data_IF_560097727671
#
_entry.id   IF_560097727671
#
_cell.length_a   1.000
_cell.length_b   1.000
_cell.length_c   1.000
_cell.angle_alpha   90.00
_cell.angle_beta   90.00
_cell.angle_gamma   90.00
#
_symmetry.space_group_name_H-M   'P 1'
#
loop_
_entity.id
_entity.type
_entity.pdbx_description
1 polymer ?
#
# COMPACT_ATOMS: atom_id res chain seq x y z
N UNK A 1 49.91 42.40 53.39
CA UNK A 1 49.40 41.26 51.67
C UNK A 1 49.11 40.12 52.68
N UNK A 2 47.88 39.43 52.45
CA UNK A 2 47.20 38.23 53.57
C UNK A 2 48.11 36.96 52.98
N UNK A 3 49.15 36.46 53.32
CA UNK A 3 49.45 34.94 52.66
C UNK A 3 47.93 33.91 53.17
N UNK A 4 47.32 33.55 51.89
CA UNK A 4 46.51 32.97 52.00
C UNK A 4 47.03 31.36 51.71
N UNK A 5 46.85 30.84 52.98
CA UNK A 5 47.46 29.39 53.00
C UNK A 5 46.66 28.51 52.02
N UNK A 6 47.56 27.93 51.04
CA UNK A 6 46.85 26.82 50.06
C UNK A 6 47.18 25.49 50.79
N UNK A 7 45.97 25.11 51.44
CA UNK A 7 45.93 23.53 52.10
C UNK A 7 45.82 22.86 50.53
N UNK A 8 47.22 22.14 50.15
CA UNK A 8 47.05 21.11 49.29
C UNK A 8 46.55 20.06 49.12
N UNK A 9 45.41 19.56 47.64
CA UNK A 9 44.40 18.40 48.22
C UNK A 9 45.71 17.30 48.26
N UNK A 10 44.89 16.94 49.59
CA UNK A 10 45.75 15.23 49.91
C UNK A 10 45.44 14.00 49.05
N UNK A 11 46.58 12.91 48.91
CA UNK A 11 46.27 12.20 47.99
C UNK A 11 45.17 10.99 47.70
N UNK A 12 44.37 11.52 49.20
CA UNK A 12 43.56 10.45 49.51
C UNK A 12 42.27 10.85 49.12
N UNK A 13 42.09 12.48 49.01
CA UNK A 13 40.71 13.15 48.42
C UNK A 13 40.98 12.87 47.10
N UNK A 14 42.29 12.78 46.05
CA UNK A 14 41.94 12.60 44.69
C UNK A 14 41.39 11.13 44.81
N UNK A 15 42.39 10.31 45.71
CA UNK A 15 41.38 8.82 45.41
C UNK A 15 39.56 8.71 45.10
N UNK A 16 39.43 9.53 46.40
CA UNK A 16 37.93 9.42 46.61
C UNK A 16 37.07 10.16 45.42
N UNK A 17 37.94 11.29 44.80
CA UNK A 17 37.18 11.78 43.97
C UNK A 17 37.34 11.15 42.32
N UNK A 18 38.35 10.16 42.00
CA UNK A 18 38.65 9.54 40.71
C UNK A 18 37.81 8.23 41.18
N UNK A 19 37.31 7.82 42.13
CA UNK A 19 36.53 6.62 42.63
C UNK A 19 35.11 6.90 42.38
N UNK A 20 34.45 8.30 43.05
CA UNK A 20 33.29 8.38 42.51
C UNK A 20 32.91 8.91 41.20
N UNK A 21 33.69 9.40 40.30
CA UNK A 21 33.44 9.73 38.83
C UNK A 21 33.52 8.50 38.01
N UNK A 22 34.35 7.63 38.35
CA UNK A 22 34.38 6.08 38.06
C UNK A 22 33.13 5.54 38.12
N UNK A 23 32.39 5.27 39.46
CA UNK A 23 31.03 4.95 39.46
C UNK A 23 29.93 6.08 39.18
N UNK A 24 29.56 7.04 39.12
CA UNK A 24 28.52 7.96 38.03
C UNK A 24 29.35 7.39 36.56
N UNK A 25 30.56 7.54 36.41
CA UNK A 25 30.61 7.78 34.63
C UNK A 25 30.31 6.27 34.29
N UNK A 26 30.26 5.38 35.23
CA UNK A 26 29.67 3.87 34.77
C UNK A 26 28.27 3.65 34.69
N UNK A 27 27.48 4.25 35.78
CA UNK A 27 25.98 4.90 35.79
C UNK A 27 25.19 5.57 34.40
N UNK A 28 25.85 6.48 33.90
CA UNK A 28 26.04 7.31 33.13
C UNK A 28 26.08 6.64 31.52
N UNK A 29 27.13 5.85 31.08
CA UNK A 29 27.01 5.11 29.88
C UNK A 29 25.74 4.27 30.05
N UNK A 30 25.46 3.63 30.94
CA UNK A 30 24.55 2.80 31.10
C UNK A 30 23.48 2.89 30.59
N UNK A 31 22.82 4.36 31.08
CA UNK A 31 22.01 4.98 31.00
C UNK A 31 21.62 5.36 29.59
N UNK A 32 22.41 5.84 29.05
CA UNK A 32 22.56 6.54 27.84
C UNK A 32 22.30 5.91 26.80
N UNK A 33 23.27 4.21 26.82
CA UNK A 33 22.97 2.86 25.64
C UNK A 33 21.54 2.83 26.13
N UNK A 34 20.48 2.83 27.11
CA UNK A 34 19.12 2.55 27.11
C UNK A 34 17.94 3.65 26.28
N UNK A 35 18.50 4.85 26.49
CA UNK A 35 18.33 6.21 25.94
C UNK A 35 18.60 6.07 24.26
N UNK A 36 19.65 5.95 23.89
CA UNK A 36 19.72 5.88 22.17
C UNK A 36 19.31 4.40 21.55
N UNK A 37 18.85 3.32 22.09
CA UNK A 37 18.08 2.31 22.00
C UNK A 37 16.84 2.69 21.62
N UNK A 38 15.89 3.28 23.05
CA UNK A 38 14.98 3.95 22.85
C UNK A 38 14.29 4.65 21.67
N UNK A 39 15.29 5.66 21.58
CA UNK A 39 15.00 6.87 19.85
C UNK A 39 15.66 6.32 18.86
N UNK A 40 16.57 5.18 18.42
CA UNK A 40 16.35 4.27 17.54
C UNK A 40 15.22 3.62 17.44
N UNK A 41 14.71 2.89 18.21
CA UNK A 41 13.13 2.07 18.05
C UNK A 41 11.91 3.04 17.72
N UNK A 42 12.36 4.39 18.36
CA UNK A 42 10.72 5.03 18.19
C UNK A 42 11.06 5.47 16.40
N UNK A 43 12.48 5.88 16.25
CA UNK A 43 12.70 6.42 14.83
C UNK A 43 12.57 5.09 13.96
N UNK A 44 12.85 3.73 14.03
CA UNK A 44 12.44 2.47 12.99
C UNK A 44 10.98 2.78 13.16
N UNK A 45 10.23 2.48 14.01
CA UNK A 45 9.02 2.65 14.03
C UNK A 45 8.37 3.67 12.97
N UNK A 46 8.70 4.93 13.17
CA UNK A 46 8.58 5.98 12.37
C UNK A 46 8.95 5.98 10.56
N UNK A 47 10.00 4.75 10.50
CA UNK A 47 10.11 4.46 9.39
C UNK A 47 9.11 3.53 9.04
N UNK A 48 8.99 2.45 9.81
CA UNK A 48 8.06 1.45 8.77
C UNK A 48 6.75 2.45 8.87
N UNK A 49 6.42 3.11 9.47
CA UNK A 49 4.80 3.77 9.60
C UNK A 49 5.09 4.84 8.36
N UNK A 50 6.10 5.37 8.10
CA UNK A 50 6.61 6.31 6.30
C UNK A 50 6.68 5.20 5.24
N UNK A 51 7.00 3.68 5.77
CA UNK A 51 6.98 2.92 4.74
C UNK A 51 5.45 2.94 4.26
N UNK A 52 5.06 2.21 5.28
CA UNK A 52 3.52 1.72 5.33
C UNK A 52 2.69 2.67 4.79
N UNK A 53 2.91 3.98 5.19
CA UNK A 53 1.87 4.93 4.32
C UNK A 53 2.43 5.28 2.86
N UNK A 54 3.57 4.51 2.36
CA UNK A 54 4.24 5.23 0.55
C UNK A 54 3.36 4.02 0.40
N UNK A 55 3.22 2.98 0.62
CA UNK A 55 2.90 1.70 0.13
C UNK A 55 1.04 2.26 0.41
N UNK A 56 0.34 2.26 1.11
CA UNK A 56 -1.42 1.71 1.01
C UNK A 56 -1.51 3.45 1.33
N UNK A 57 -0.82 4.76 1.68
CA UNK A 57 -1.62 5.47 1.75
C UNK A 57 -1.58 6.18 3.10
N UNK A 58 -1.54 7.37 4.06
CA UNK A 58 -1.44 7.98 4.72
C UNK A 58 -2.80 7.87 5.52
N UNK A 59 -3.90 7.53 4.87
CA UNK A 59 -5.22 7.58 5.61
C UNK A 59 -6.21 5.92 4.95
N UNK A 60 -6.79 5.92 5.34
CA UNK A 60 -8.09 4.48 5.37
C UNK A 60 -8.28 4.49 4.13
N UNK A 61 -8.35 5.62 3.34
CA UNK A 61 -9.64 5.62 2.56
C UNK A 61 -8.49 5.14 0.89
N UNK A 62 -7.49 4.54 1.16
CA UNK A 62 -6.62 4.00 -0.19
C UNK A 62 -6.15 5.23 -1.31
N UNK A 63 -6.41 6.17 -1.62
CA UNK A 63 -6.52 7.35 -2.30
C UNK A 63 -5.02 7.63 -3.17
N UNK A 64 -4.23 7.21 -1.98
CA UNK A 64 -2.80 7.82 -2.84
C UNK A 64 -1.65 6.57 -2.02
N UNK A 65 -0.89 6.96 -2.59
CA UNK A 65 0.36 5.57 -2.24
C UNK A 65 0.49 4.38 -3.48
N UNK A 66 1.71 3.58 -3.38
CA UNK A 66 1.97 2.72 -4.25
C UNK A 66 1.13 1.75 -4.97
N UNK A 67 0.32 1.42 -3.76
CA UNK A 67 -0.77 0.51 -4.38
C UNK A 67 -2.23 1.28 -4.80
N UNK A 68 -2.62 2.18 -4.60
CA UNK A 68 -3.16 3.02 -5.29
C UNK A 68 -2.84 3.39 -6.62
N UNK A 69 -1.62 3.40 -6.99
CA UNK A 69 -1.40 4.04 -8.25
C UNK A 69 -1.48 2.74 -9.47
N UNK A 70 -0.68 1.70 -8.76
CA UNK A 70 0.26 0.52 -8.98
C UNK A 70 -1.36 -1.13 -9.28
N UNK A 71 -1.85 -1.33 -8.17
CA UNK A 71 -3.10 -2.02 -7.90
C UNK A 71 -2.45 -3.48 -7.87
N UNK A 72 -1.45 -3.25 -7.18
CA UNK A 72 -0.89 -4.56 -6.70
C UNK A 72 0.38 -3.63 -5.53
N UNK A 73 0.79 -4.85 -4.34
CA UNK A 73 1.56 -4.68 -3.52
C UNK A 73 3.12 -4.02 -4.09
N UNK A 74 4.04 -3.78 -3.83
CA UNK A 74 5.79 -3.70 -3.65
C UNK A 74 6.23 -4.80 -4.45
N UNK A 75 6.59 -5.28 -5.30
CA UNK A 75 7.24 -6.47 -5.30
C UNK A 75 8.77 -6.57 -5.29
N UNK A 76 9.52 -7.86 -5.14
CA UNK A 76 10.97 -7.55 -4.71
C UNK A 76 11.61 -7.54 -5.63
N UNK A 77 12.67 -6.64 -5.44
CA UNK A 77 13.19 -6.03 -6.84
C UNK A 77 14.98 -6.70 -6.87
N UNK A 78 15.06 -7.68 -7.49
CA UNK A 78 16.80 -8.49 -6.85
C UNK A 78 17.86 -7.09 -7.96
N UNK A 79 18.55 -6.96 -6.39
CA UNK A 79 20.19 -6.08 -6.71
C UNK A 79 21.04 -6.77 -6.19
N UNK A 80 22.50 -6.35 -7.30
CA UNK A 80 23.59 -7.10 -6.80
C UNK A 80 24.51 -6.07 -6.10
N UNK A 81 25.21 -6.64 -5.19
CA UNK A 81 26.48 -5.87 -4.37
C UNK A 81 27.74 -5.92 -5.58
N UNK A 82 28.57 -4.61 -4.71
CA UNK A 82 29.59 -4.75 -4.99
C UNK A 82 30.90 -6.27 -5.54
N UNK A 83 30.00 -7.32 -4.76
CA UNK A 83 30.46 -8.07 -4.82
C UNK A 83 30.09 -9.22 -5.35
N UNK A 84 29.41 -9.27 -5.80
CA UNK A 84 28.41 -10.03 -7.09
C UNK A 84 27.14 -10.64 -5.78
N UNK A 85 27.09 -10.65 -4.35
CA UNK A 85 25.81 -11.26 -3.90
C UNK A 85 24.63 -10.77 -4.43
N UNK A 86 23.56 -11.52 -4.92
CA UNK A 86 22.43 -11.39 -5.01
C UNK A 86 21.58 -11.09 -3.88
N UNK A 87 20.70 -10.20 -4.08
CA UNK A 87 19.67 -9.94 -2.85
C UNK A 87 18.43 -9.16 -3.08
N UNK A 88 17.32 -9.36 -2.31
CA UNK A 88 16.02 -8.59 -2.91
C UNK A 88 15.77 -7.22 -2.06
N UNK A 89 15.29 -6.25 -2.52
CA UNK A 89 15.03 -5.14 -2.07
C UNK A 89 13.85 -4.64 -2.21
N UNK A 90 13.35 -3.34 -1.35
CA UNK A 90 12.23 -2.42 -1.49
C UNK A 90 12.29 -1.85 -2.84
N UNK A 91 13.21 -1.79 -3.34
CA UNK A 91 13.42 -0.60 -4.29
C UNK A 91 12.38 0.02 -5.43
N UNK A 92 11.69 -0.81 -5.77
CA UNK A 92 10.35 -0.34 -6.29
C UNK A 92 10.07 0.59 -5.85
N UNK A 93 9.80 1.09 -4.68
CA UNK A 93 9.35 2.01 -3.97
C UNK A 93 10.20 3.56 -4.38
N UNK A 94 11.50 3.23 -4.42
CA UNK A 94 12.24 4.33 -4.87
C UNK A 94 12.50 4.53 -6.63
N UNK A 95 13.10 3.62 -6.97
CA UNK A 95 13.48 3.22 -8.32
C UNK A 95 11.77 2.72 -9.65
N UNK A 96 11.85 3.43 -10.07
CA UNK A 96 10.75 3.00 -11.26
C UNK A 96 10.98 1.44 -11.63
N UNK A 97 10.30 0.23 -11.51
CA UNK A 97 10.60 -0.72 -12.14
C UNK A 97 10.46 -0.66 -13.47
N UNK A 98 11.52 -1.78 -13.93
CA UNK A 98 11.67 -1.96 -16.00
C UNK A 98 9.79 -2.94 -16.12
N UNK A 99 9.42 -1.68 -17.40
CA UNK A 99 8.04 -2.40 -18.14
C UNK A 99 7.17 -1.67 -17.52
N UNK A 100 7.42 -0.98 -16.14
CA UNK A 100 6.32 -0.48 -15.29
C UNK A 100 6.15 0.96 -16.31
N UNK A 101 4.71 1.31 -16.12
CA UNK A 101 4.19 2.87 -17.14
C UNK A 101 4.75 4.08 -15.62
N UNK A 102 4.78 5.19 -16.65
CA UNK A 102 4.99 6.23 -15.75
C UNK A 102 3.23 6.49 -15.20
N UNK A 103 3.17 7.72 -14.42
CA UNK A 103 1.78 7.27 -14.20
C UNK A 103 0.88 8.27 -15.25
N UNK A 104 -0.05 8.45 -15.66
CA UNK A 104 -0.82 8.40 -16.27
C UNK A 104 -2.27 8.53 -16.10
N UNK A 105 -3.37 8.57 -17.26
CA UNK A 105 -4.23 8.12 -17.65
C UNK A 105 -4.69 7.35 -18.75
N UNK A 106 -4.77 5.88 -18.15
CA UNK A 106 -4.93 5.15 -19.33
C UNK A 106 -6.61 4.72 -19.77
N UNK A 107 -6.68 4.84 -21.03
CA UNK A 107 -7.72 4.18 -21.35
C UNK A 107 -8.30 3.00 -21.23
N UNK A 108 -9.68 2.34 -21.20
CA UNK A 108 -10.30 1.15 -20.97
C UNK A 108 -10.20 0.26 -22.17
N UNK A 109 -8.95 0.73 -23.42
CA UNK A 109 -8.89 0.28 -24.61
C UNK A 109 -8.47 -1.71 -24.54
N UNK A 110 -9.23 -2.37 -25.38
CA UNK A 110 -8.42 -3.43 -25.59
C UNK A 110 -7.08 -4.24 -24.97
N UNK A 111 -6.49 -3.17 -25.88
CA UNK A 111 -4.78 -3.40 -26.02
C UNK A 111 -4.19 -2.97 -24.03
N UNK A 112 -5.52 -2.51 -23.45
CA UNK A 112 -4.76 -2.08 -22.40
C UNK A 112 -5.31 -2.64 -20.97
N UNK A 113 -6.40 -4.12 -21.50
CA UNK A 113 -7.32 -4.88 -20.78
C UNK A 113 -5.94 -6.48 -20.56
N UNK A 114 -5.40 -6.44 -19.78
CA UNK A 114 -4.51 -8.03 -19.53
C UNK A 114 -5.46 -9.03 -18.69
N UNK A 115 -6.39 -8.77 -18.04
CA UNK A 115 -6.84 -9.64 -17.51
C UNK A 115 -8.57 -9.06 -17.75
N UNK A 116 -9.35 -10.06 -17.99
CA UNK A 116 -10.59 -9.88 -18.60
C UNK A 116 -11.06 -10.02 -20.52
N UNK A 117 -12.14 -9.93 -20.66
CA UNK A 117 -12.58 -9.93 -21.97
C UNK A 117 -12.09 -8.61 -22.74
N UNK A 118 -11.31 -8.69 -23.65
CA UNK A 118 -10.73 -7.68 -24.67
C UNK A 118 -12.23 -7.29 -25.15
N UNK A 119 -13.32 -7.61 -25.98
CA UNK A 119 -14.68 -7.29 -25.92
C UNK A 119 -15.43 -6.38 -24.44
N UNK A 120 -15.31 -5.99 -23.50
CA UNK A 120 -15.41 -5.18 -22.82
C UNK A 120 -14.37 -3.57 -22.69
N UNK A 121 -13.90 -3.58 -23.62
CA UNK A 121 -12.99 -2.03 -23.83
C UNK A 121 -14.30 -1.22 -23.71
N UNK A 122 -13.88 0.08 -23.04
CA UNK A 122 -14.73 1.03 -22.84
C UNK A 122 -14.08 2.37 -23.35
N UNK A 123 -13.73 3.24 -24.42
CA UNK A 123 -13.27 3.99 -25.05
C UNK A 123 -13.43 5.50 -24.50
N UNK A 124 -14.65 5.12 -23.77
CA UNK A 124 -14.98 6.62 -22.92
C UNK A 124 -14.64 6.46 -21.32
N UNK A 125 -13.60 5.55 -20.39
CA UNK A 125 -13.08 5.21 -19.58
C UNK A 125 -12.07 5.56 -19.30
N UNK A 126 -11.27 6.25 -18.17
CA UNK A 126 -10.23 6.90 -18.22
C UNK A 126 -9.83 6.54 -17.05
N UNK A 127 -8.71 5.48 -16.93
CA UNK A 127 -8.15 5.22 -15.27
C UNK A 127 -6.96 5.67 -15.65
N UNK A 128 -7.03 6.62 -13.70
CA UNK A 128 -5.65 7.04 -13.66
C UNK A 128 -4.99 5.30 -13.04
N UNK A 129 -3.59 5.05 -13.48
CA UNK A 129 -2.62 4.11 -13.01
C UNK A 129 -1.21 4.34 -13.38
N UNK A 130 -0.43 3.81 -13.16
CA UNK A 130 1.06 3.34 -13.45
C UNK A 130 1.98 3.91 -12.48
N UNK A 131 3.43 4.03 -12.25
CA UNK A 131 4.45 4.62 -11.52
C UNK A 131 4.73 6.11 -11.23
N UNK A 132 3.96 6.71 -9.86
CA UNK A 132 4.07 8.14 -10.05
C UNK A 132 5.60 8.84 -9.43
N UNK A 133 6.45 7.80 -9.02
CA UNK A 133 7.48 8.64 -8.64
C UNK A 133 8.03 7.56 -7.18
N UNK A 134 9.39 8.23 -7.18
CA UNK A 134 9.58 7.77 -5.45
C UNK A 134 8.89 7.96 -4.35
N UNK A 135 7.91 6.63 -4.23
CA UNK A 135 6.89 6.85 -2.76
C UNK A 135 7.96 7.00 -1.31
N UNK A 136 9.26 6.59 -1.60
CA UNK A 136 9.98 6.74 -0.35
C UNK A 136 11.28 7.32 -0.55
N UNK A 137 11.93 7.96 -0.11
CA UNK A 137 13.08 9.08 -0.15
C UNK A 137 14.00 8.23 0.47
N UNK A 138 15.00 7.88 -0.52
CA UNK A 138 16.39 7.73 0.16
C UNK A 138 17.09 8.95 0.83
N UNK A 139 18.03 8.54 2.10
CA UNK A 139 19.02 9.48 2.09
C UNK A 139 19.84 9.56 1.19
N UNK A 140 20.41 11.25 1.33
CA UNK A 140 21.13 11.95 0.09
C UNK A 140 22.41 10.66 -0.25
N UNK A 141 23.04 10.39 -1.41
CA UNK A 141 24.25 9.65 -1.82
C UNK A 141 23.88 8.05 -0.95
N UNK A 142 22.82 7.65 -0.57
CA UNK A 142 22.08 5.92 -0.18
C UNK A 142 21.83 5.79 -1.38
N UNK A 143 22.01 4.59 -1.81
CA UNK A 143 21.23 3.47 -2.71
C UNK A 143 20.42 2.97 -2.54
N UNK A 144 20.03 2.55 -0.68
CA UNK A 144 19.56 1.63 -0.42
C UNK A 144 18.43 2.19 1.63
N UNK A 145 17.38 1.60 1.42
CA UNK A 145 17.31 1.87 2.77
C UNK A 145 17.47 1.29 3.74
N UNK A 146 17.82 1.82 4.64
CA UNK A 146 18.57 1.21 5.92
C UNK A 146 17.81 1.82 7.47
N UNK A 147 17.30 0.73 7.92
CA UNK A 147 17.33 1.21 9.19
C UNK A 147 17.95 2.11 10.44
N UNK A 148 17.37 2.37 11.74
CA UNK A 148 18.22 3.57 12.62
C UNK A 148 19.66 2.57 13.53
N UNK A 149 19.79 1.33 12.97
CA UNK A 149 20.95 0.57 13.40
C UNK A 149 21.48 0.24 12.20
N UNK A 150 21.18 0.78 11.11
CA UNK A 150 22.11 0.70 9.91
C UNK A 150 21.58 -0.60 9.10
N UNK A 151 20.99 -1.83 9.46
CA UNK A 151 20.49 -2.38 8.55
C UNK A 151 20.00 -2.38 7.24
N UNK A 152 20.02 -2.56 6.08
CA UNK A 152 19.18 -2.30 4.69
C UNK A 152 17.61 -3.01 5.38
N UNK A 153 17.17 -2.94 4.54
CA UNK A 153 15.94 -3.48 4.06
C UNK A 153 15.65 -4.56 2.96
N UNK A 154 16.34 -5.75 3.16
CA UNK A 154 16.87 -6.51 1.98
C UNK A 154 16.56 -8.11 2.62
N UNK A 155 16.64 -8.54 1.56
CA UNK A 155 16.70 -10.22 1.58
C UNK A 155 17.62 -11.14 0.73
N UNK A 156 18.46 -11.89 1.35
CA UNK A 156 18.90 -12.27 2.57
C UNK A 156 19.85 -10.70 2.79
N UNK A 157 20.07 -10.48 4.23
CA UNK A 157 20.81 -9.33 4.45
C UNK A 157 21.96 -9.43 4.32
N UNK A 158 22.89 -8.42 4.48
CA UNK A 158 24.41 -8.64 4.27
C UNK A 158 24.97 -9.38 5.64
N UNK A 159 24.04 -9.86 6.69
CA UNK A 159 24.39 -11.14 7.65
C UNK A 159 23.99 -12.54 7.17
N UNK A 160 22.81 -12.47 6.09
CA UNK A 160 22.26 -13.76 5.41
C UNK A 160 21.47 -13.97 6.05
N UNK A 161 20.67 -12.82 7.04
CA UNK A 161 19.26 -12.70 7.88
C UNK A 161 17.99 -12.28 6.64
N UNK A 162 16.74 -13.59 6.94
CA UNK A 162 15.78 -13.44 5.87
C UNK A 162 14.74 -12.74 6.14
N UNK A 163 14.45 -12.05 7.63
CA UNK A 163 13.32 -11.63 8.36
C UNK A 163 12.72 -10.74 8.12
N UNK A 164 13.70 -9.38 7.05
CA UNK A 164 13.47 -8.04 7.28
C UNK A 164 12.05 -7.62 5.70
N UNK A 165 12.24 -8.56 4.89
CA UNK A 165 11.34 -8.60 3.63
C UNK A 165 10.58 -10.13 3.69
N UNK A 166 8.95 -10.11 3.53
CA UNK A 166 8.50 -11.17 3.46
C UNK A 166 7.83 -10.87 2.41
N UNK A 167 7.47 -12.61 1.88
CA UNK A 167 6.27 -12.81 1.05
C UNK A 167 4.84 -13.16 1.37
N UNK A 168 3.86 -13.15 1.07
CA UNK A 168 2.72 -13.99 1.44
C UNK A 168 2.55 -15.42 2.23
N UNK A 169 1.89 -14.65 3.43
CA UNK A 169 1.45 -15.76 4.34
C UNK A 169 3.01 -15.71 5.09
N UNK A 170 3.73 -14.75 5.48
CA UNK A 170 5.58 -14.42 5.91
C UNK A 170 6.24 -15.37 5.72
N UNK A 171 6.57 -16.01 4.04
CA UNK A 171 7.36 -17.11 3.42
C UNK A 171 8.74 -16.09 3.46
N UNK A 172 9.48 -16.57 2.95
CA UNK A 172 10.74 -16.19 2.36
C UNK A 172 10.57 -15.52 1.07
N UNK A 173 11.48 -14.76 1.05
CA UNK A 173 10.93 -14.07 -0.54
C UNK A 173 12.39 -14.92 -1.18
N UNK A 174 12.23 -15.10 -2.67
CA UNK A 174 13.64 -16.08 -3.02
C UNK A 174 13.55 -15.76 -4.63
N UNK A 175 12.36 -15.28 -5.23
CA UNK A 175 13.08 -15.06 -6.72
C UNK A 175 12.17 -12.85 -6.25
N UNK A 176 13.14 -12.70 -7.81
CA UNK A 176 12.41 -11.50 -8.31
C UNK A 176 11.04 -11.37 -8.43
N UNK A 177 10.31 -10.28 -8.10
CA UNK A 177 8.67 -10.00 -8.45
C UNK A 177 7.45 -10.80 -7.28
N UNK A 178 8.35 -11.66 -6.56
CA UNK A 178 7.08 -11.84 -5.56
C UNK A 178 6.67 -10.17 -4.80
N UNK A 179 5.67 -10.61 -4.27
CA UNK A 179 4.76 -9.88 -3.22
C UNK A 179 5.36 -9.21 -2.50
N UNK A 180 5.90 -8.55 -1.76
CA UNK A 180 6.09 -7.93 -0.54
C UNK A 180 5.04 -7.87 0.33
N UNK A 181 4.80 -8.21 1.26
CA UNK A 181 3.81 -8.35 2.61
C UNK A 181 4.37 -7.94 4.09
N UNK A 182 5.20 -8.46 4.44
CA UNK A 182 5.83 -8.35 5.63
C UNK A 182 7.24 -6.91 5.80
N UNK A 183 7.27 -5.88 6.16
CA UNK A 183 8.55 -5.61 6.39
C UNK A 183 8.81 -5.38 7.83
N UNK A 184 9.78 -5.58 8.61
CA UNK A 184 10.60 -5.58 9.03
C UNK A 184 11.50 -4.66 10.22
N UNK A 185 11.74 -4.67 10.86
CA UNK A 185 13.26 -4.63 11.45
C UNK A 185 13.84 -4.94 12.89
N UNK A 186 14.59 -5.92 12.84
CA UNK A 186 15.13 -6.56 13.66
C UNK A 186 16.07 -6.04 14.95
N UNK A 187 16.36 -4.62 15.15
CA UNK A 187 16.50 -4.00 16.56
C UNK A 187 18.38 -4.39 16.23
N UNK A 188 18.54 -3.56 17.51
CA UNK A 188 20.19 -4.29 17.66
C UNK A 188 21.43 -5.06 17.38
N UNK A 189 20.72 -6.28 17.59
CA UNK A 189 21.25 -8.00 17.18
C UNK A 189 21.23 -8.40 15.73
N UNK A 190 20.23 -8.14 14.73
CA UNK A 190 19.98 -8.40 13.82
C UNK A 190 19.07 -9.50 13.73
N UNK A 191 19.14 -10.11 14.87
CA UNK A 191 18.36 -11.41 14.81
C UNK A 191 16.54 -11.24 14.93
N UNK A 192 15.89 -12.17 14.51
CA UNK A 192 14.50 -12.49 14.82
C UNK A 192 14.16 -12.87 15.98
N UNK A 193 12.99 -12.09 16.65
CA UNK A 193 12.78 -12.25 18.11
C UNK A 193 12.51 -13.56 18.53
N UNK A 194 11.31 -14.21 17.83
CA UNK A 194 10.91 -15.61 17.91
C UNK A 194 12.17 -16.52 19.11
N UNK A 195 12.82 -16.45 19.37
CA UNK A 195 14.11 -16.58 19.85
C UNK A 195 14.21 -16.22 21.34
N UNK A 196 13.68 -14.99 22.04
CA UNK A 196 14.19 -14.05 23.05
C UNK A 196 12.72 -13.79 23.71
N UNK A 197 13.23 -13.52 24.70
CA UNK A 197 12.46 -13.15 26.51
C UNK A 197 11.89 -12.15 26.04
N UNK A 198 10.30 -11.58 26.47
CA UNK A 198 9.54 -10.18 26.21
C UNK A 198 10.45 -8.76 26.69
N UNK A 199 11.47 -8.70 27.85
CA UNK A 199 11.78 -7.58 27.94
C UNK A 199 13.32 -7.66 26.55
N UNK A 200 13.71 -7.99 25.79
CA UNK A 200 14.56 -7.68 25.10
C UNK A 200 14.16 -7.43 23.37
N UNK A 201 12.34 -7.55 23.44
CA UNK A 201 11.78 -7.14 22.21
C UNK A 201 11.77 -6.02 21.39
N UNK A 202 13.25 -5.88 20.33
CA UNK A 202 13.34 -4.70 19.92
C UNK A 202 12.94 -5.12 18.06
N UNK A 203 12.40 -6.42 18.18
CA UNK A 203 12.34 -6.02 16.44
C UNK A 203 10.42 -5.90 16.46
N UNK A 204 10.19 -4.85 15.68
CA UNK A 204 8.85 -5.13 15.13
C UNK A 204 8.39 -5.02 13.40
N UNK A 205 7.62 -5.96 13.16
CA UNK A 205 7.18 -6.07 12.02
C UNK A 205 6.35 -4.70 11.50
N UNK A 206 5.21 -4.97 10.59
CA UNK A 206 4.80 -3.89 9.61
C UNK A 206 4.05 -5.17 9.10
N UNK A 207 3.25 -5.27 8.80
CA UNK A 207 2.09 -6.41 7.89
C UNK A 207 1.31 -5.38 7.23
N UNK A 208 1.88 -5.26 6.10
CA UNK A 208 0.98 -4.94 4.68
C UNK A 208 -0.71 -5.41 4.01
N UNK A 209 -0.31 -6.60 4.43
CA UNK A 209 -1.27 -7.06 4.01
C UNK A 209 -2.65 -7.76 4.40
N UNK A 210 -2.76 -7.11 5.85
CA UNK A 210 -3.92 -6.86 6.46
C UNK A 210 -4.97 -6.16 5.96
N UNK A 211 -4.36 -4.82 5.32
CA UNK A 211 -4.95 -3.92 4.42
C UNK A 211 -4.98 -3.65 2.99
N UNK A 212 -4.25 -4.48 2.49
CA UNK A 212 -3.89 -4.58 1.17
C UNK A 212 -4.68 -5.80 0.10
N UNK A 213 -4.15 -6.76 1.14
CA UNK A 213 -5.35 -7.97 0.50
C UNK A 213 -6.58 -8.58 0.90
N UNK A 214 -7.00 -7.44 1.68
CA UNK A 214 -8.78 -7.95 1.96
C UNK A 214 -9.28 -7.60 0.82
N UNK A 215 -10.22 -8.40 0.24
CA UNK A 215 -11.01 -8.64 -1.03
C UNK A 215 -12.14 -7.95 -0.92
N UNK A 216 -12.59 -6.60 -1.55
CA UNK A 216 -13.11 -5.49 -1.83
C UNK A 216 -14.40 -6.47 -2.13
N UNK A 217 -16.03 -6.14 -1.65
CA UNK A 217 -16.98 -6.24 -2.59
C UNK A 217 -17.61 -4.80 -2.66
N UNK A 218 -17.74 -4.63 -4.19
CA UNK A 218 -18.31 -3.71 -4.48
C UNK A 218 -20.13 -3.79 -4.47
N UNK A 219 -20.72 -3.83 -3.89
CA UNK A 219 -22.31 -3.17 -4.29
C UNK A 219 -22.77 -1.78 -4.94
N UNK A 220 -23.13 -2.42 -5.97
CA UNK A 220 -24.03 -1.69 -6.74
C UNK A 220 -25.83 -1.47 -6.78
N UNK A 221 -26.16 -0.64 -5.94
CA UNK A 221 -27.41 -0.81 -6.02
C UNK A 221 -28.43 0.47 -6.73
N UNK A 222 -29.02 -0.38 -7.96
CA UNK A 222 -29.60 0.63 -9.16
C UNK A 222 -31.10 0.88 -8.96
N UNK A 223 -31.28 1.96 -9.24
CA UNK A 223 -32.77 2.12 -9.12
C UNK A 223 -32.83 2.90 -10.89
N UNK A 224 -34.04 2.75 -11.10
CA UNK A 224 -34.24 3.29 -12.42
C UNK A 224 -35.30 3.67 -12.17
N UNK A 225 -35.56 5.15 -13.02
CA UNK A 225 -36.55 6.33 -12.33
C UNK A 225 -36.48 6.96 -13.88
N UNK A 226 -37.64 7.11 -14.35
CA UNK A 226 -38.43 7.95 -15.36
C UNK A 226 -38.67 9.31 -15.03
N UNK A 227 -38.86 9.76 -16.27
CA UNK A 227 -38.90 11.19 -16.00
C UNK A 227 -39.21 12.01 -15.32
N UNK A 228 -40.40 11.26 -14.46
CA UNK A 228 -41.46 11.76 -13.37
C UNK A 228 -40.65 11.25 -11.63
N UNK A 229 -39.35 10.76 -11.81
CA UNK A 229 -38.76 10.38 -10.70
C UNK A 229 -39.27 8.90 -10.16
N UNK A 230 -40.30 8.49 -10.79
CA UNK A 230 -41.09 7.02 -10.65
C UNK A 230 -40.01 5.77 -10.72
N UNK A 231 -40.11 4.75 -9.89
CA UNK A 231 -39.57 3.90 -10.26
C UNK A 231 -39.88 2.93 -11.35
N UNK A 232 -38.90 2.29 -12.47
CA UNK A 232 -39.64 1.31 -13.48
C UNK A 232 -38.85 0.26 -13.29
N UNK A 233 -39.64 -0.93 -14.06
CA UNK A 233 -38.98 -1.85 -14.32
C UNK A 233 -37.24 -2.14 -14.42
N UNK A 234 -36.49 -2.55 -13.97
CA UNK A 234 -35.30 -2.88 -14.56
C UNK A 234 -35.24 -4.17 -15.37
N UNK A 235 -34.81 -4.00 -16.68
CA UNK A 235 -34.99 -5.10 -17.90
C UNK A 235 -33.27 -5.76 -17.75
N UNK A 236 -32.22 -5.30 -17.67
CA UNK A 236 -31.13 -5.45 -17.77
C UNK A 236 -29.93 -4.59 -17.85
N UNK A 237 -29.29 -4.68 -16.80
CA UNK A 237 -28.08 -3.75 -16.42
C UNK A 237 -26.72 -4.64 -16.42
N UNK A 238 -26.06 -3.81 -16.80
CA UNK A 238 -24.43 -4.53 -16.68
C UNK A 238 -23.61 -3.42 -15.99
N UNK A 239 -22.58 -4.04 -15.05
CA UNK A 239 -22.00 -3.09 -14.32
C UNK A 239 -20.44 -3.56 -14.69
N UNK A 240 -19.44 -2.83 -15.04
CA UNK A 240 -18.26 -2.78 -15.20
C UNK A 240 -17.73 -1.94 -14.38
N UNK A 241 -16.79 -3.00 -13.83
CA UNK A 241 -15.52 -2.12 -13.17
C UNK A 241 -14.25 -2.34 -13.36
N UNK A 242 -13.67 -0.79 -13.36
CA UNK A 242 -12.12 -0.81 -13.87
C UNK A 242 -10.96 -0.11 -13.14
N UNK A 243 -9.66 -0.43 -12.96
CA UNK A 243 -8.89 -0.14 -11.74
C UNK A 243 -7.90 -0.35 -12.18
N UNK A 244 -6.52 0.42 -11.56
CA UNK A 244 -5.44 -0.69 -11.76
C UNK A 244 -5.08 -1.89 -11.68
N UNK A 245 -5.07 -2.50 -12.22
CA UNK A 245 -4.66 -4.14 -12.70
C UNK A 245 -3.04 -4.11 -12.68
N UNK A 246 -2.60 -5.12 -12.20
CA UNK A 246 -1.02 -5.30 -12.15
C UNK A 246 -0.26 -4.62 -13.66
N UNK A 247 0.12 -3.69 -13.78
CA UNK A 247 0.67 -2.48 -14.79
C UNK A 247 0.51 -3.27 -16.88
N UNK A 248 -0.02 -2.17 -17.56
CA UNK A 248 -1.55 -1.57 -17.00
C UNK A 248 -2.08 -2.30 -17.25
N UNK A 249 -2.87 -3.16 -16.63
CA UNK A 249 -4.19 -3.67 -16.53
C UNK A 249 -5.15 -2.75 -16.05
N UNK A 250 -6.42 -2.85 -17.21
CA UNK A 250 -7.69 -2.46 -16.77
C UNK A 250 -8.23 -3.19 -16.71
N UNK A 251 -8.58 -3.90 -15.93
CA UNK A 251 -9.86 -4.92 -15.59
C UNK A 251 -11.10 -5.27 -15.69
N UNK A 252 -11.71 -5.37 -16.25
CA UNK A 252 -13.31 -5.36 -16.04
C UNK A 252 -14.14 -6.50 -15.49
N UNK A 253 -14.22 -6.24 -14.41
CA UNK A 253 -15.84 -7.27 -13.88
C UNK A 253 -17.24 -7.22 -14.29
N UNK A 254 -17.89 -7.78 -15.06
CA UNK A 254 -19.32 -7.80 -14.89
C UNK A 254 -20.07 -8.78 -14.17
N UNK A 255 -20.91 -8.15 -13.83
CA UNK A 255 -22.03 -8.57 -13.26
C UNK A 255 -23.54 -8.40 -13.91
N UNK A 256 -24.40 -9.53 -13.93
CA UNK A 256 -25.83 -9.14 -14.86
C UNK A 256 -26.92 -9.26 -13.65
N UNK A 257 -27.75 -7.89 -13.85
CA UNK A 257 -28.99 -8.13 -12.84
C UNK A 257 -29.61 -8.39 -13.79
N UNK A 258 -30.67 -9.79 -12.96
CA UNK A 258 -31.59 -10.13 -13.55
C UNK A 258 -33.18 -9.33 -12.65
N UNK A 259 -33.83 -9.42 -13.44
CA UNK A 259 -35.15 -8.77 -12.30
C UNK A 259 -36.42 -8.82 -12.20
N UNK A 260 -37.05 -7.40 -11.25
CA UNK A 260 -37.81 -7.63 -9.85
C UNK A 260 -38.34 -6.22 -10.33
N UNK A 261 -39.49 -5.77 -9.65
CA UNK A 261 -40.06 -4.64 -9.18
C UNK A 261 -39.10 -3.38 -8.62
N UNK A 262 -38.01 -2.53 -9.53
CA UNK A 262 -37.85 -0.93 -8.97
C UNK A 262 -36.12 -0.66 -8.12
N UNK A 263 -35.77 -2.20 -7.64
CA UNK A 263 -34.28 -2.05 -7.25
C UNK A 263 -33.52 -3.31 -7.55
N UNK A 264 -32.15 -3.04 -8.45
CA UNK A 264 -31.27 -4.19 -8.73
C UNK A 264 -30.29 -4.05 -7.79
N UNK A 265 -29.70 -4.88 -7.57
CA UNK A 265 -28.89 -4.80 -6.68
C UNK A 265 -27.53 -6.07 -7.40
N UNK A 266 -26.43 -5.34 -7.50
CA UNK A 266 -25.17 -6.04 -8.59
C UNK A 266 -24.10 -6.26 -7.24
N UNK A 267 -23.80 -7.18 -7.40
CA UNK A 267 -22.38 -7.48 -6.14
C UNK A 267 -21.30 -7.99 -7.34
N UNK A 268 -20.27 -7.17 -7.10
CA UNK A 268 -18.54 -7.35 -7.82
C UNK A 268 -18.10 -7.84 -6.30
N UNK A 269 -17.45 -9.57 -6.57
CA UNK A 269 -16.39 -9.30 -5.25
C UNK A 269 -14.98 -9.52 -6.19
N UNK A 270 -14.24 -10.02 -5.02
CA UNK A 270 -12.66 -10.16 -4.71
C UNK A 270 -12.10 -8.91 -5.37
N UNK A 271 -12.89 -7.47 -5.78
CA UNK A 271 -11.68 -6.24 -6.05
C UNK A 271 -10.88 -6.26 -4.88
N UNK A 272 -9.81 -5.86 -5.77
CA UNK A 272 -8.70 -4.98 -4.40
C UNK A 272 -9.19 -3.60 -4.24
N UNK A 273 -8.53 -3.68 -2.69
CA UNK A 273 -9.38 -1.94 -2.67
C UNK A 273 -8.09 -0.89 -3.00
N UNK A 274 -8.76 -0.10 -2.98
CA UNK A 274 -8.46 1.17 -3.71
C UNK A 274 -9.02 1.99 -4.74
N UNK A 275 -8.42 3.15 -5.81
CA UNK A 275 -9.19 3.48 -6.50
C UNK A 275 -10.07 2.49 -7.86
N UNK A 276 -11.26 3.19 -7.97
CA UNK A 276 -11.95 2.04 -8.89
C UNK A 276 -12.73 2.74 -10.07
N UNK A 277 -13.04 2.69 -11.41
CA UNK A 277 -13.86 3.35 -11.87
C UNK A 277 -15.29 2.27 -12.52
N UNK A 278 -16.21 2.66 -11.94
CA UNK A 278 -17.25 1.56 -12.10
C UNK A 278 -18.29 2.68 -13.83
N UNK A 279 -18.90 1.27 -14.86
CA UNK A 279 -19.79 2.09 -15.28
C UNK A 279 -21.07 1.50 -15.80
N UNK A 280 -21.99 1.81 -15.29
CA UNK A 280 -22.92 0.86 -15.60
C UNK A 280 -24.20 1.06 -17.13
N UNK A 281 -24.15 0.05 -17.62
CA UNK A 281 -24.83 -0.03 -18.78
C UNK A 281 -26.10 -0.22 -18.52
N UNK A 282 -27.56 0.23 -19.15
CA UNK A 282 -28.26 -0.05 -18.76
C UNK A 282 -29.09 -0.61 -20.24
N UNK A 283 -29.63 -1.54 -20.60
CA UNK A 283 -30.48 -2.02 -21.56
C UNK A 283 -29.37 -2.01 -22.60
N UNK A 284 -28.43 -2.37 -22.10
CA UNK A 284 -26.79 -2.57 -23.60
C UNK A 284 -26.34 -0.51 -24.27
N UNK A 285 -27.20 0.16 -23.90
CA UNK A 285 -26.54 1.48 -24.36
C UNK A 285 -25.23 2.17 -23.01
N UNK A 286 -24.42 2.65 -23.57
CA UNK A 286 -23.59 3.19 -23.71
C UNK A 286 -23.28 4.69 -22.69
N UNK A 287 -25.21 4.95 -21.98
CA UNK A 287 -25.98 6.20 -22.02
C UNK A 287 -25.07 7.13 -20.39
N UNK A 288 -24.20 6.18 -19.79
CA UNK A 288 -23.70 7.24 -18.25
C UNK A 288 -21.89 7.45 -18.17
N UNK A 289 -21.79 8.32 -17.80
CA UNK A 289 -20.51 8.77 -17.19
C UNK A 289 -20.04 7.68 -16.13
N UNK A 290 -18.81 7.48 -16.10
CA UNK A 290 -18.43 6.50 -15.19
C UNK A 290 -17.96 7.26 -13.82
N UNK A 291 -18.24 6.54 -12.94
CA UNK A 291 -17.94 7.01 -11.37
C UNK A 291 -16.69 6.42 -10.71
N UNK A 292 -16.36 6.83 -10.34
CA UNK A 292 -15.38 7.11 -9.52
C UNK A 292 -15.38 6.43 -8.14
N UNK A 293 -14.85 6.00 -7.55
CA UNK A 293 -14.86 5.38 -6.25
C UNK A 293 -13.66 4.64 -5.75
N UNK A 294 -14.01 4.79 -4.40
CA UNK A 294 -12.72 4.19 -3.78
C UNK A 294 -12.96 3.06 -2.84
N UNK A 295 -12.44 1.93 -2.98
CA UNK A 295 -13.22 0.69 -2.67
C UNK A 295 -12.18 0.80 -1.59
N UNK A 296 -12.92 0.32 -0.47
CA UNK A 296 -12.13 0.09 1.19
C UNK A 296 -11.95 -1.64 1.40
N UNK A 297 -11.24 -2.44 2.18
CA UNK A 297 -11.48 -3.66 2.19
C UNK A 297 -12.81 -3.93 3.10
N UNK A 298 -13.64 -4.56 2.17
CA UNK A 298 -14.96 -5.27 2.85
C UNK A 298 -16.04 -5.18 2.22
N UNK A 299 -17.20 -5.06 2.21
CA UNK A 299 -18.32 -4.54 1.14
C UNK A 299 -18.51 -2.97 1.40
N UNK A 300 -17.81 -2.52 0.12
CA UNK A 300 -18.60 -1.31 -0.43
C UNK A 300 -20.39 -1.06 -0.92
N UNK A 301 -20.66 0.06 -0.43
CA UNK A 301 -21.89 -0.14 -1.24
C UNK A 301 -22.25 1.40 -1.74
N UNK A 302 -22.79 1.13 -3.12
CA UNK A 302 -23.22 2.01 -3.87
C UNK A 302 -24.59 2.51 -5.06
N UNK A 303 -25.12 3.25 -4.58
CA UNK A 303 -26.65 3.84 -4.73
C UNK A 303 -26.39 4.55 -6.31
N UNK A 304 -26.97 4.19 -6.85
CA UNK A 304 -27.27 5.00 -8.42
C UNK A 304 -28.63 5.17 -8.73
N UNK A 305 -28.83 6.27 -8.74
CA UNK A 305 -30.21 6.60 -9.57
C UNK A 305 -30.04 6.69 -10.60
N UNK A 306 -31.10 6.55 -11.60
CA UNK A 306 -30.75 5.98 -13.18
C UNK A 306 -31.81 6.94 -14.17
N UNK A 307 -31.88 7.74 -14.48
CA UNK A 307 -33.07 8.42 -15.13
C UNK A 307 -33.31 7.43 -16.66
N UNK A 308 -34.25 6.59 -16.69
CA UNK A 308 -34.32 5.92 -18.09
C UNK A 308 -34.47 7.31 -19.25
N UNK A 309 -34.41 7.61 -20.32
CA UNK A 309 -34.82 8.22 -21.37
C UNK A 309 -35.79 7.60 -21.72
N UNK A 310 -37.30 8.36 -21.49
CA UNK A 310 -38.40 8.26 -22.22
C UNK A 310 -38.05 7.32 -23.33
N UNK A 311 -38.61 5.91 -23.28
CA UNK A 311 -38.86 5.26 -24.50
C UNK A 311 -39.79 5.79 -25.38
N UNK A 312 -39.15 6.75 -26.24
CA UNK A 312 -40.03 7.31 -27.82
C UNK A 312 -41.17 6.16 -27.89
N UNK A 313 -42.05 5.62 -27.25
CA UNK A 313 -42.88 4.38 -28.06
C UNK A 313 -42.71 4.84 -29.25
N UNK A 314 -41.95 3.97 -30.35
CA UNK A 314 -42.17 3.64 -31.61
C UNK A 314 -44.03 4.10 -31.86
N UNK A 315 -44.08 5.37 -31.89
CA UNK A 315 -45.08 5.60 -32.58
C UNK A 315 -46.30 4.73 -34.15
N UNK A 316 -47.07 3.93 -34.16
CA UNK A 316 -47.63 2.96 -34.52
C UNK A 316 -47.62 3.63 -36.02
N UNK A 317 -46.52 3.30 -36.87
CA UNK A 317 -46.61 3.63 -37.94
C UNK A 317 -48.01 2.41 -38.64
N UNK A 318 -48.92 3.52 -38.75
CA UNK A 318 -50.07 2.61 -39.47
C UNK A 318 -49.29 2.38 -40.84
N UNK A 319 -49.42 1.22 -41.30
CA UNK A 319 -49.35 0.81 -42.72
C UNK A 319 -50.10 1.10 -43.16
N UNK A 320 -50.19 1.83 -44.72
CA UNK A 320 -51.02 2.04 -45.77
C UNK A 320 -51.81 0.69 -46.37
#
# INVERSE_FOLDING_TARGET
>A
MRNRNKKGFTLVELIIVLGIIAVLTHLAVREAGKFSNMNRRTQANRQLESIRDSIVGKDENFETGFFADMGRLPCAVEQTNSNGSVFFSLAELWQKPDGAQAYGVVQAVSSNIIEGNPLESDPDVFVPCGWRGPYVRLPLGSDRLRDPWGNPYETPDDAGGKYRLRGTGGTDITKEGEEITIIGHLGADGLPDKLRTPSNAEAQDCMITNLAQRAASLVVVITPVDSSGSVETLTQSKVCVYGPWEEPATGAIKVYARTGTGVGTVTVENLKPGPHLFKIKYNMQNNWAAQYTVLKPGVNYHAVKISVPDIISAEGGDEP
#
